data_IF_144086632188
#
_entry.id   IF_144086632188
#
_cell.length_a   1.000
_cell.length_b   1.000
_cell.length_c   1.000
_cell.angle_alpha   90.00
_cell.angle_beta   90.00
_cell.angle_gamma   90.00
#
_symmetry.space_group_name_H-M   'P 1'
#
loop_
_entity.id
_entity.type
_entity.pdbx_description
1 polymer ?
#
# COMPACT_ATOMS: atom_id res chain seq x y z
N UNK A 1 -9.61 4.68 -10.57
CA UNK A 1 -10.81 3.86 -11.00
C UNK A 1 -10.58 3.43 -12.75
N UNK A 2 -10.36 4.00 -13.82
CA UNK A 2 -9.82 3.98 -14.84
C UNK A 2 -8.78 3.47 -15.16
N UNK A 3 -7.76 3.55 -14.25
CA UNK A 3 -5.80 3.72 -14.34
C UNK A 3 -5.49 2.76 -13.91
N UNK A 4 -6.57 2.15 -12.62
CA UNK A 4 -6.24 0.09 -11.81
C UNK A 4 -6.98 -0.52 -11.83
N UNK A 5 -8.85 -0.08 -11.80
CA UNK A 5 -9.01 -1.07 -11.36
C UNK A 5 -10.11 -1.38 -12.86
N UNK A 6 -10.11 -0.83 -13.91
CA UNK A 6 -10.43 -1.17 -15.44
C UNK A 6 -9.68 -2.02 -15.86
N UNK A 7 -8.21 -1.99 -15.98
CA UNK A 7 -7.03 -2.97 -16.80
C UNK A 7 -6.88 -3.90 -15.74
N UNK A 8 -7.26 -3.95 -14.29
CA UNK A 8 -6.75 -5.16 -13.59
C UNK A 8 -8.12 -6.11 -14.13
N UNK A 9 -9.21 -5.83 -14.10
CA UNK A 9 -10.16 -6.57 -14.50
C UNK A 9 -10.47 -6.99 -15.57
N UNK A 10 -9.21 -6.82 -16.66
CA UNK A 10 -9.60 -7.24 -18.12
C UNK A 10 -8.00 -7.37 -17.77
N UNK A 11 -7.48 -8.48 -17.16
CA UNK A 11 -5.98 -8.88 -17.05
C UNK A 11 -5.07 -8.01 -17.69
N UNK A 12 -4.63 -6.63 -17.95
CA UNK A 12 -3.72 -5.94 -18.28
C UNK A 12 -2.82 -5.57 -17.16
N UNK A 13 -3.77 -5.70 -16.13
CA UNK A 13 -2.52 -5.28 -14.94
C UNK A 13 -2.72 -6.18 -13.66
N UNK A 14 -1.55 -6.67 -12.66
CA UNK A 14 -1.48 -7.31 -11.68
C UNK A 14 -1.72 -6.66 -10.83
N UNK A 15 -2.76 -7.00 -9.55
CA UNK A 15 -2.79 -6.03 -7.81
C UNK A 15 -2.55 -6.91 -7.05
N UNK A 16 -1.80 -6.10 -6.11
CA UNK A 16 -1.65 -6.55 -5.02
C UNK A 16 -2.29 -5.72 -3.54
N UNK A 17 -2.25 -6.51 -2.40
CA UNK A 17 -2.55 -5.76 -1.50
C UNK A 17 -1.78 -6.03 -0.25
N UNK A 18 -1.36 -4.65 0.05
CA UNK A 18 -0.11 -4.63 1.05
C UNK A 18 -0.61 -4.20 2.34
N UNK A 19 -0.96 -5.20 3.03
CA UNK A 19 -1.71 -4.62 4.87
C UNK A 19 -0.69 -5.07 5.81
N UNK A 20 0.09 -6.41 5.51
CA UNK A 20 0.55 -7.29 6.86
C UNK A 20 2.23 -6.53 6.92
N UNK A 21 2.71 -6.19 7.70
CA UNK A 21 3.84 -5.76 7.64
C UNK A 21 4.70 -6.88 8.82
N UNK A 22 6.06 -6.94 8.40
CA UNK A 22 6.94 -8.19 9.61
C UNK A 22 6.74 -8.19 10.63
N UNK A 23 6.03 -7.15 11.06
CA UNK A 23 5.49 -6.76 12.83
C UNK A 23 4.45 -7.20 13.02
N UNK A 24 3.52 -6.98 12.37
CA UNK A 24 2.17 -6.93 12.50
C UNK A 24 1.47 -8.00 11.39
N UNK A 25 0.66 -8.67 11.55
CA UNK A 25 -0.38 -9.67 10.73
C UNK A 25 -1.88 -9.32 11.29
N UNK A 26 -1.71 -10.32 12.47
CA UNK A 26 -3.95 -10.62 12.86
C UNK A 26 -3.88 -9.08 13.55
N UNK A 27 -2.67 -8.02 13.99
CA UNK A 27 -2.88 -6.96 15.04
C UNK A 27 -2.96 -5.30 14.06
N UNK A 28 -3.63 -5.42 12.78
CA UNK A 28 -4.13 -4.56 11.80
C UNK A 28 -3.88 -3.02 12.46
N UNK A 29 -4.67 -2.70 13.15
CA UNK A 29 -4.72 -1.41 14.00
C UNK A 29 -3.23 -0.71 14.10
N UNK A 30 -2.30 -1.89 14.36
CA UNK A 30 -0.73 -1.19 15.21
C UNK A 30 0.16 -1.19 13.59
N UNK A 31 -0.41 -1.56 12.39
CA UNK A 31 0.47 -1.41 11.68
C UNK A 31 1.67 0.05 11.56
N UNK A 32 2.65 0.07 11.53
CA UNK A 32 3.89 1.28 11.61
C UNK A 32 4.15 1.72 10.17
N UNK A 33 3.68 1.12 8.94
CA UNK A 33 4.19 2.02 7.82
C UNK A 33 3.09 3.34 7.55
N UNK A 34 4.00 3.95 7.47
CA UNK A 34 3.94 5.86 7.57
C UNK A 34 3.27 6.47 6.09
N UNK A 35 2.14 7.39 6.02
CA UNK A 35 2.20 8.10 5.05
C UNK A 35 2.24 9.60 5.28
N UNK A 36 3.26 10.29 4.77
CA UNK A 36 3.54 11.81 5.54
C UNK A 36 3.22 12.72 4.19
N UNK A 37 2.29 13.63 4.18
CA UNK A 37 2.07 14.74 2.98
C UNK A 37 3.27 15.46 3.28
N UNK A 38 3.27 15.74 1.85
CA UNK A 38 4.83 16.60 1.47
C UNK A 38 4.15 17.27 0.66
N UNK A 39 3.62 18.28 0.70
CA UNK A 39 2.71 19.00 -0.12
C UNK A 39 1.65 18.54 -1.46
N UNK A 40 1.47 18.25 -2.71
CA UNK A 40 0.59 17.77 -3.38
C UNK A 40 0.86 15.72 -3.22
N UNK A 41 2.00 15.64 -2.36
CA UNK A 41 1.96 13.92 -2.50
C UNK A 41 2.39 13.65 -1.28
N UNK A 42 2.59 12.06 -1.33
CA UNK A 42 2.45 11.41 -0.01
C UNK A 42 3.83 10.84 -0.14
N UNK A 43 4.75 11.07 0.84
CA UNK A 43 6.06 10.19 0.94
C UNK A 43 5.72 9.25 2.08
N UNK A 44 5.75 7.40 1.27
CA UNK A 44 5.71 6.43 1.97
C UNK A 44 6.65 5.56 2.36
N UNK A 45 6.89 5.80 3.68
CA UNK A 45 8.12 4.59 4.48
C UNK A 45 7.74 3.59 5.43
N UNK A 46 8.00 2.60 5.39
CA UNK A 46 8.00 1.16 5.92
C UNK A 46 8.08 0.17 4.95
N UNK A 47 7.48 -1.03 5.78
CA UNK A 47 7.77 -2.33 4.63
C UNK A 47 6.31 -3.03 4.87
N UNK A 48 6.36 -4.04 4.24
CA UNK A 48 5.49 -5.13 3.87
C UNK A 48 6.16 -6.43 3.54
N UNK A 49 5.37 -7.58 4.24
CA UNK A 49 5.43 -8.73 4.23
C UNK A 49 4.32 -9.74 3.59
N UNK A 50 4.29 -11.02 2.96
CA UNK A 50 3.72 -11.81 2.71
C UNK A 50 2.84 -11.31 1.65
N UNK A 51 3.20 -10.38 0.81
CA UNK A 51 2.20 -10.03 -0.17
C UNK A 51 2.30 -10.96 -1.58
N UNK A 52 1.22 -11.41 -1.53
CA UNK A 52 0.74 -12.20 -2.65
C UNK A 52 1.03 -11.35 -4.02
N UNK A 53 1.39 -11.99 -4.76
CA UNK A 53 1.86 -10.23 -6.53
C UNK A 53 3.16 -9.87 -6.21
N UNK A 54 3.43 -9.56 -4.67
CA UNK A 54 4.52 -8.22 -3.97
C UNK A 54 5.48 -7.74 -5.07
N UNK A 55 5.87 -8.88 -6.14
CA UNK A 55 7.28 -8.80 -6.84
C UNK A 55 6.92 -8.32 -8.45
N UNK A 56 5.70 -8.61 -8.35
CA UNK A 56 4.79 -9.11 -10.41
C UNK A 56 3.77 -8.07 -10.22
N UNK A 57 3.22 -7.81 -9.06
CA UNK A 57 1.90 -6.48 -9.45
C UNK A 57 2.30 -4.87 -9.47
N UNK A 58 1.63 -4.45 -10.69
CA UNK A 58 1.82 -3.35 -11.37
C UNK A 58 1.14 -1.93 -10.43
N UNK A 59 0.39 -2.20 -9.89
CA UNK A 59 -0.10 -1.71 -8.28
C UNK A 59 -0.12 -2.65 -7.04
N UNK A 60 -0.29 -2.04 -5.96
CA UNK A 60 -0.61 -2.41 -4.76
C UNK A 60 -1.13 -1.52 -3.49
N UNK A 61 -2.19 -1.85 -3.71
CA UNK A 61 -3.13 -1.30 -2.13
C UNK A 61 -2.11 -1.55 -1.02
N UNK A 62 -1.96 0.13 -0.69
CA UNK A 62 -1.37 -0.23 0.80
C UNK A 62 -2.22 -0.04 1.87
N UNK A 63 -2.44 -0.53 3.02
CA UNK A 63 -2.23 0.00 4.31
C UNK A 63 -1.32 0.99 4.50
N UNK A 64 -1.28 2.15 5.54
CA UNK A 64 -0.35 3.07 6.12
C UNK A 64 -1.17 3.98 7.06
N UNK A 65 -0.77 4.47 7.67
CA UNK A 65 -0.95 5.64 8.97
C UNK A 65 -0.57 6.76 8.26
N UNK A 66 -1.78 7.29 8.35
CA UNK A 66 -1.14 8.88 8.06
C UNK A 66 -2.56 9.25 8.94
N UNK A 67 -2.97 9.31 10.26
CA UNK A 67 -3.44 9.79 11.34
C UNK A 67 -2.99 9.59 12.70
N UNK A 68 -3.21 9.12 13.64
CA UNK A 68 -3.17 9.19 14.66
C UNK A 68 -2.63 7.48 15.11
N UNK A 69 -2.75 6.64 16.20
CA UNK A 69 -2.71 5.02 16.77
C UNK A 69 -4.20 4.98 16.58
N UNK A 70 -3.69 3.38 16.85
CA UNK A 70 -5.04 2.58 16.30
C UNK A 70 -5.77 2.54 14.87
N UNK A 71 -6.84 1.94 14.97
CA UNK A 71 -8.15 1.80 12.92
C UNK A 71 -8.17 2.96 12.96
N UNK A 72 -8.45 4.34 13.62
CA UNK A 72 -8.77 5.32 12.79
C UNK A 72 -7.62 6.16 12.08
N UNK A 73 -6.65 5.80 12.28
CA UNK A 73 -5.36 6.61 11.96
C UNK A 73 -4.98 5.66 11.08
N UNK A 74 -5.37 4.94 10.06
CA UNK A 74 -4.90 4.04 8.79
C UNK A 74 -5.93 4.63 7.53
N UNK A 75 -4.83 5.07 6.65
CA UNK A 75 -5.93 4.56 5.15
C UNK A 75 -5.00 4.24 4.15
N UNK A 76 -6.48 4.01 2.57
CA UNK A 76 -6.01 2.50 1.83
C UNK A 76 -5.50 4.03 0.91
N UNK A 77 -4.04 3.57 0.22
CA UNK A 77 -3.27 4.12 -0.43
C UNK A 77 -3.89 3.14 -1.73
N UNK A 78 -3.41 3.47 -3.18
CA UNK A 78 -3.33 2.66 -4.20
C UNK A 78 -1.97 2.91 -5.13
N UNK A 79 -0.68 2.11 -4.90
CA UNK A 79 0.48 3.04 -4.93
C UNK A 79 1.28 2.11 -6.12
N UNK A 80 1.52 2.34 -7.75
CA UNK A 80 2.19 2.19 -8.45
C UNK A 80 3.14 1.69 -8.14
N UNK A 81 3.97 0.38 -8.23
CA UNK A 81 4.89 -0.86 -8.02
C UNK A 81 6.48 -0.18 -9.22
N UNK A 82 5.93 0.70 -9.89
CA UNK A 82 7.54 1.62 -10.68
C UNK A 82 7.87 3.14 -10.22
N UNK A 83 7.11 3.19 -9.11
CA UNK A 83 7.60 4.47 -8.29
C UNK A 83 9.00 3.82 -7.75
N UNK A 84 9.94 5.40 -8.36
CA UNK A 84 11.25 4.92 -8.07
C UNK A 84 11.34 4.98 -6.08
N UNK A 85 11.95 4.10 -6.01
CA UNK A 85 12.32 4.24 -4.00
C UNK A 85 11.60 3.09 -3.86
N UNK A 86 10.71 2.49 -4.33
CA UNK A 86 10.01 1.08 -3.95
C UNK A 86 10.97 -0.02 -4.30
N UNK A 87 10.91 -1.00 -3.44
CA UNK A 87 11.37 -2.28 -3.32
C UNK A 87 11.03 -3.60 -2.52
#
# INVERSE_FOLDING_TARGET
>A
KKEFLIPAIRGDKIAALGITEPGCGSDVANIQTRAESRGDDYVINGAKTYITNGGRGDFITLAVRTGGPGYQGISLVTFPTDTKGFA
#
